data_IF_756196454231
#
_entry.id   IF_756196454231
#
_cell.length_a   1.000
_cell.length_b   1.000
_cell.length_c   1.000
_cell.angle_alpha   90.00
_cell.angle_beta   90.00
_cell.angle_gamma   90.00
#
_symmetry.space_group_name_H-M   'P 1'
#
loop_
_entity.id
_entity.type
_entity.pdbx_description
1 polymer ?
#
# COMPACT_ATOMS: atom_id res chain seq x y z
N UNK A 1 19.88 1.37 -18.15
CA UNK A 1 18.61 2.09 -17.86
C UNK A 1 18.00 0.79 -16.72
N UNK A 2 17.30 1.44 -15.99
CA UNK A 2 16.45 0.30 -15.29
C UNK A 2 15.18 1.63 -14.74
N UNK A 3 14.06 0.63 -13.97
CA UNK A 3 13.10 0.78 -14.15
C UNK A 3 12.82 0.35 -12.60
N UNK A 4 12.33 1.07 -11.37
CA UNK A 4 12.10 1.11 -10.04
C UNK A 4 10.38 0.58 -10.00
N UNK A 5 10.18 -0.27 -9.26
CA UNK A 5 8.50 -0.66 -8.71
C UNK A 5 8.53 -0.90 -7.09
N UNK A 6 7.75 0.63 -7.11
CA UNK A 6 7.14 0.31 -5.36
C UNK A 6 5.64 -0.14 -5.36
N UNK A 7 6.22 -1.61 -4.59
CA UNK A 7 5.03 -2.32 -4.41
C UNK A 7 3.80 -2.39 -2.92
N UNK A 8 3.50 -1.28 -2.60
CA UNK A 8 2.52 -1.11 -1.45
C UNK A 8 1.52 -2.32 -0.93
N UNK A 9 2.22 -3.22 -0.35
CA UNK A 9 0.99 -4.63 -0.35
C UNK A 9 0.33 -4.03 1.27
N UNK A 10 -0.25 -5.73 1.84
CA UNK A 10 -0.87 -5.66 2.60
C UNK A 10 -0.15 -5.78 3.99
N UNK A 11 0.68 -6.22 3.69
CA UNK A 11 1.53 -6.43 5.40
C UNK A 11 3.15 -5.87 5.02
N UNK A 12 3.24 -5.53 3.85
CA UNK A 12 4.57 -5.37 3.95
C UNK A 12 4.85 -4.43 2.71
N UNK A 13 6.03 -3.01 2.97
CA UNK A 13 6.20 -1.94 1.14
C UNK A 13 7.52 -3.05 0.55
N UNK A 14 7.57 -3.02 -0.54
CA UNK A 14 8.66 -3.55 -1.48
C UNK A 14 9.03 -2.82 -1.96
N UNK A 15 10.33 -2.26 -2.70
CA UNK A 15 11.32 -1.62 -3.78
C UNK A 15 11.90 -3.08 -4.66
N UNK A 16 11.36 -3.10 -6.07
CA UNK A 16 12.59 -3.93 -6.96
C UNK A 16 13.02 -2.73 -8.24
N UNK A 17 14.11 -3.40 -8.23
CA UNK A 17 14.88 -2.70 -9.75
C UNK A 17 14.81 -3.42 -10.28
N UNK A 18 14.30 -3.38 -11.86
CA UNK A 18 14.57 -4.27 -13.23
C UNK A 18 15.83 -3.63 -14.15
N UNK A 19 16.07 -4.38 -14.77
CA UNK A 19 17.22 -3.93 -16.14
C UNK A 19 16.42 -3.67 -17.28
N UNK A 20 16.82 -3.93 -18.37
CA UNK A 20 15.92 -3.41 -19.81
C UNK A 20 15.51 -5.10 -20.21
N UNK A 21 16.03 -6.25 -19.65
CA UNK A 21 15.35 -7.04 -19.90
C UNK A 21 14.46 -7.30 -18.81
N UNK A 22 13.61 -6.82 -17.92
CA UNK A 22 12.94 -7.41 -16.90
C UNK A 22 13.84 -8.41 -15.74
N UNK A 23 14.99 -8.42 -15.92
CA UNK A 23 15.48 -9.11 -14.27
C UNK A 23 15.50 -8.07 -13.18
N UNK A 24 15.55 -8.78 -12.23
CA UNK A 24 15.77 -7.99 -10.67
C UNK A 24 17.23 -8.03 -10.72
N UNK A 25 17.36 -6.67 -10.44
CA UNK A 25 18.55 -6.42 -10.11
C UNK A 25 18.82 -5.84 -8.69
N UNK A 26 17.79 -5.43 -7.79
CA UNK A 26 17.78 -5.24 -6.28
C UNK A 26 16.26 -5.32 -6.22
N UNK A 27 16.37 -6.03 -4.98
CA UNK A 27 15.14 -5.77 -4.50
C UNK A 27 15.27 -5.82 -2.60
N UNK A 28 14.80 -4.99 -2.24
CA UNK A 28 14.10 -5.05 -0.72
C UNK A 28 12.76 -4.98 -0.17
N UNK A 29 12.43 -5.43 1.04
CA UNK A 29 11.10 -5.38 1.62
C UNK A 29 11.03 -5.19 3.24
N UNK A 30 10.37 -4.56 3.34
CA UNK A 30 9.84 -4.36 4.97
C UNK A 30 8.13 -4.63 5.36
N UNK A 31 7.84 -5.13 6.30
CA UNK A 31 6.97 -5.25 6.96
C UNK A 31 6.82 -3.88 8.17
N UNK A 32 5.32 -4.24 8.13
CA UNK A 32 4.66 -2.62 8.64
C UNK A 32 3.85 -3.29 9.65
N UNK A 33 3.65 -3.08 11.00
CA UNK A 33 2.22 -3.42 11.92
C UNK A 33 1.10 -3.44 11.81
N UNK A 34 0.73 -4.59 11.42
CA UNK A 34 -1.19 -4.63 11.75
C UNK A 34 -1.73 -4.44 13.16
N UNK A 35 -3.04 -3.42 12.84
CA UNK A 35 -3.69 -3.07 14.22
C UNK A 35 -5.06 -4.12 14.38
N UNK A 36 -5.04 -4.27 15.57
CA UNK A 36 -6.51 -5.03 15.25
C UNK A 36 -7.10 -4.61 16.35
N UNK A 37 -7.72 -3.27 16.77
CA UNK A 37 -8.14 -2.39 17.61
C UNK A 37 -9.68 -3.64 18.68
N UNK A 38 -10.21 -4.32 18.03
CA UNK A 38 -11.35 -4.71 18.39
C UNK A 38 -11.38 -5.91 17.45
N UNK A 39 -12.25 -6.92 17.63
CA UNK A 39 -12.63 -8.41 17.13
C UNK A 39 -13.21 -8.00 15.65
N UNK A 40 -12.48 -8.42 14.44
CA UNK A 40 -12.79 -8.23 12.97
C UNK A 40 -12.68 -6.59 12.57
N UNK A 41 -11.69 -6.25 13.50
CA UNK A 41 -11.10 -4.82 13.01
C UNK A 41 -9.79 -4.51 12.56
N UNK A 42 -9.28 -4.06 11.33
CA UNK A 42 -8.04 -3.88 10.99
C UNK A 42 -7.68 -2.68 10.62
N UNK A 43 -6.80 -2.32 10.90
CA UNK A 43 -6.01 -0.80 10.67
C UNK A 43 -4.49 -0.83 10.45
N UNK A 44 -4.23 0.17 9.75
CA UNK A 44 -2.70 -0.16 9.75
C UNK A 44 -2.01 1.70 10.31
N UNK A 45 -0.71 1.72 10.28
CA UNK A 45 -0.50 3.58 10.80
C UNK A 45 -0.07 4.08 9.44
N UNK A 46 -0.63 4.71 8.79
CA UNK A 46 -0.04 5.64 7.58
C UNK A 46 1.32 6.12 7.56
N UNK A 47 1.91 6.21 8.19
CA UNK A 47 2.97 6.55 8.88
C UNK A 47 4.02 5.56 8.86
N UNK A 48 3.76 4.54 9.57
CA UNK A 48 4.33 3.18 9.18
C UNK A 48 4.47 2.68 7.76
N UNK A 49 3.64 2.64 7.24
CA UNK A 49 3.31 2.17 5.18
C UNK A 49 4.59 2.89 4.89
N UNK A 50 4.44 4.92 4.53
CA UNK A 50 5.35 4.97 4.33
C UNK A 50 6.86 5.17 4.64
N UNK A 51 7.09 4.73 6.24
CA UNK A 51 8.35 4.43 6.25
C UNK A 51 9.25 3.39 6.46
N UNK A 52 8.09 2.28 5.92
CA UNK A 52 8.40 1.05 5.76
C UNK A 52 8.57 1.03 3.67
N UNK A 53 7.99 1.34 2.97
CA UNK A 53 8.45 2.19 1.71
C UNK A 53 9.66 3.03 1.75
N UNK A 54 9.91 3.92 2.13
CA UNK A 54 11.39 4.62 1.66
C UNK A 54 12.11 4.39 2.34
N UNK A 55 12.05 3.12 3.25
CA UNK A 55 13.37 2.13 4.05
C UNK A 55 13.52 1.45 2.95
N UNK A 56 12.62 0.63 2.13
CA UNK A 56 13.05 -0.45 1.29
C UNK A 56 13.37 0.19 -0.06
N UNK A 57 13.43 1.77 -0.24
CA UNK A 57 13.88 2.05 -1.57
C UNK A 57 15.31 2.46 -1.25
N UNK A 58 15.46 3.01 0.03
CA UNK A 58 16.84 3.39 0.94
C UNK A 58 17.58 2.38 0.62
N UNK A 59 17.35 1.41 1.38
CA UNK A 59 18.08 -0.17 1.04
C UNK A 59 18.24 -0.55 -0.36
N UNK A 60 17.41 -0.36 -1.40
CA UNK A 60 17.68 -0.53 -2.54
C UNK A 60 18.41 0.26 -3.36
N UNK A 61 18.32 1.36 -3.41
CA UNK A 61 19.22 2.28 -4.00
C UNK A 61 21.14 2.42 -3.22
N UNK A 62 21.06 2.06 -1.92
CA UNK A 62 22.19 2.23 -1.36
C UNK A 62 23.07 0.77 -1.29
N UNK A 63 22.64 -0.12 -2.45
CA UNK A 63 22.86 -1.16 -2.08
C UNK A 63 24.24 -1.50 -3.20
N UNK A 64 24.56 -0.66 -4.12
CA UNK A 64 25.41 -0.90 -4.99
C UNK A 64 25.39 -1.90 -6.42
N UNK A 65 24.12 -2.53 -6.57
CA UNK A 65 24.30 -3.05 -7.85
C UNK A 65 24.16 -2.84 -8.89
N UNK A 66 23.68 -1.09 -8.75
CA UNK A 66 23.53 -0.70 -10.21
C UNK A 66 23.83 1.22 -9.79
N UNK A 67 24.00 1.54 -10.65
CA UNK A 67 23.93 3.10 -10.54
C UNK A 67 22.61 4.20 -10.28
N UNK A 68 21.91 4.42 -9.58
CA UNK A 68 20.77 5.26 -9.30
C UNK A 68 20.34 5.81 -10.48
N UNK A 69 21.50 6.88 -11.00
CA UNK A 69 20.94 7.64 -11.98
C UNK A 69 20.75 6.87 -13.12
N UNK A 70 20.60 6.02 -13.59
CA UNK A 70 19.86 5.41 -15.05
C UNK A 70 19.12 4.87 -14.25
N UNK A 71 17.86 5.38 -13.53
CA UNK A 71 16.46 4.94 -12.86
C UNK A 71 16.21 5.74 -14.03
N UNK A 72 15.18 5.29 -14.86
CA UNK A 72 14.35 6.29 -15.75
C UNK A 72 12.86 6.33 -15.63
N UNK A 73 12.24 5.12 -15.21
CA UNK A 73 10.97 5.11 -14.29
C UNK A 73 10.49 4.48 -13.37
N UNK A 74 9.94 5.00 -12.24
CA UNK A 74 9.06 4.93 -11.01
C UNK A 74 7.80 4.44 -11.53
N UNK A 75 7.45 2.87 -11.31
CA UNK A 75 5.75 2.45 -11.14
C UNK A 75 5.47 2.39 -9.72
N UNK A 76 4.37 2.84 -9.17
CA UNK A 76 3.52 2.06 -8.06
C UNK A 76 2.60 1.57 -8.15
N UNK A 77 2.70 0.51 -7.15
CA UNK A 77 0.99 -0.22 -6.83
C UNK A 77 1.02 0.01 -5.60
N UNK A 78 -0.29 0.60 -5.30
CA UNK A 78 -1.11 0.78 -4.22
C UNK A 78 -1.41 -0.98 -3.50
N UNK A 79 -2.10 -0.46 -2.12
CA UNK A 79 -2.75 -0.90 -1.04
C UNK A 79 -4.02 -0.70 -2.08
N UNK A 80 -5.02 -1.05 -2.67
CA UNK A 80 -6.78 -1.36 -2.88
C UNK A 80 -7.55 -1.31 -2.20
N UNK A 81 -8.35 -0.15 -2.06
CA UNK A 81 -9.58 -0.52 -0.85
C UNK A 81 -9.42 0.33 0.26
N UNK A 82 -8.19 0.45 0.04
CA UNK A 82 -7.83 1.27 1.55
C UNK A 82 -7.43 2.98 1.48
N UNK A 83 -7.88 4.04 2.02
CA UNK A 83 -8.54 4.98 2.37
C UNK A 83 -7.85 5.96 3.19
N UNK A 84 -6.61 7.03 2.84
CA UNK A 84 -5.87 7.66 4.02
C UNK A 84 -6.26 9.10 3.68
N UNK A 85 -6.93 9.75 5.04
CA UNK A 85 -7.10 11.70 4.89
C UNK A 85 -5.74 11.27 6.02
N UNK A 86 -5.05 13.08 5.24
CA UNK A 86 -4.67 13.52 5.64
C UNK A 86 -4.48 15.25 6.22
N UNK A 87 -3.90 15.74 7.12
CA UNK A 87 -3.62 17.25 7.06
C UNK A 87 -2.87 17.94 5.97
N UNK A 88 -3.44 18.75 4.82
CA UNK A 88 -2.77 19.40 4.41
C UNK A 88 -1.23 20.03 4.93
N UNK A 89 -1.69 20.65 5.62
CA UNK A 89 -0.58 21.42 6.46
C UNK A 89 0.67 21.11 6.91
N UNK A 90 0.32 19.95 7.72
CA UNK A 90 1.10 19.19 8.75
C UNK A 90 1.56 18.01 7.95
N UNK A 91 0.44 17.73 6.60
CA UNK A 91 1.31 16.05 6.43
C UNK A 91 1.00 14.54 7.27
N UNK A 92 0.33 15.01 8.24
CA UNK A 92 -0.09 14.18 9.72
C UNK A 92 -1.47 13.01 9.32
N UNK A 93 -1.27 11.65 9.21
CA UNK A 93 -3.03 11.11 8.98
C UNK A 93 -3.74 11.49 9.67
N UNK A 94 -5.30 11.97 10.10
CA UNK A 94 -6.27 12.65 11.01
C UNK A 94 -6.36 11.14 11.39
N UNK A 95 -6.63 9.38 11.12
CA UNK A 95 -6.72 8.40 11.85
C UNK A 95 -5.75 7.23 11.19
N UNK A 96 -5.61 6.05 11.84
CA UNK A 96 -5.54 5.23 11.07
C UNK A 96 -5.99 4.93 9.64
N UNK A 97 -5.44 4.30 8.82
CA UNK A 97 -6.24 3.57 7.71
C UNK A 97 -6.92 2.79 7.84
N UNK A 98 -8.14 2.19 7.65
CA UNK A 98 -8.82 1.29 7.79
C UNK A 98 -8.62 0.59 6.30
N UNK A 99 -8.18 -0.73 6.54
CA UNK A 99 -8.04 -1.27 5.37
C UNK A 99 -8.96 -2.21 4.88
N UNK A 100 -9.16 -3.11 3.69
CA UNK A 100 -10.40 -3.83 3.08
C UNK A 100 -10.51 -4.86 3.93
N UNK A 101 -9.55 -5.47 4.79
CA UNK A 101 -9.85 -6.69 5.47
C UNK A 101 -10.67 -6.42 6.78
N UNK A 102 -10.88 -4.91 7.10
CA UNK A 102 -11.61 -4.67 8.07
C UNK A 102 -13.02 -5.05 7.77
N UNK A 103 -14.11 -5.96 8.78
CA UNK A 103 -15.36 -5.81 8.99
C UNK A 103 -16.19 -5.00 9.58
N UNK A 104 -15.69 -3.87 10.81
CA UNK A 104 -16.29 -3.00 10.96
C UNK A 104 -17.57 -2.48 10.68
N UNK A 105 -18.16 -2.79 8.94
CA UNK A 105 -18.77 -2.54 8.43
C UNK A 105 -19.86 -3.31 8.18
N UNK A 106 -19.58 -4.84 8.46
CA UNK A 106 -20.36 -5.83 7.78
C UNK A 106 -22.43 -5.31 8.19
N UNK A 107 -22.04 -5.32 9.50
CA UNK A 107 -23.65 -4.95 10.04
C UNK A 107 -24.57 -4.09 9.08
N UNK A 108 -23.56 -2.66 8.77
CA UNK A 108 -24.54 -1.79 8.00
C UNK A 108 -24.44 -2.03 6.36
N UNK A 109 -23.39 -2.66 5.76
CA UNK A 109 -23.97 -3.46 4.68
C UNK A 109 -25.13 -4.91 4.53
N UNK A 110 -24.89 -5.24 5.61
CA UNK A 110 -26.32 -6.21 5.83
C UNK A 110 -27.10 -5.82 5.88
N UNK A 111 -27.44 -4.95 6.53
CA UNK A 111 -28.84 -3.84 7.10
C UNK A 111 -29.09 -3.12 5.80
N UNK A 112 -28.16 -2.77 5.04
CA UNK A 112 -28.55 -2.25 3.35
C UNK A 112 -29.00 -2.80 2.57
N UNK A 113 -28.67 -4.32 2.54
CA UNK A 113 -28.91 -5.29 1.51
C UNK A 113 -30.45 -6.01 1.77
N UNK A 114 -30.68 -6.04 2.97
CA UNK A 114 -32.28 -5.94 3.23
C UNK A 114 -33.22 -5.25 3.06
N UNK A 115 -32.52 -4.01 3.02
CA UNK A 115 -33.23 -2.64 2.29
C UNK A 115 -33.57 -2.47 0.81
N UNK A 116 -33.24 -3.70 0.23
CA UNK A 116 -32.72 -3.72 -1.48
C UNK A 116 -32.03 -2.78 -1.81
N UNK A 117 -31.29 -2.05 -1.26
CA UNK A 117 -30.00 -1.59 -1.67
C UNK A 117 -29.07 -1.80 -2.38
N UNK A 118 -28.71 -2.33 -3.54
CA UNK A 118 -27.78 -3.22 -3.68
C UNK A 118 -26.29 -2.48 -3.66
N UNK A 119 -25.89 -2.49 -3.03
CA UNK A 119 -24.18 -1.81 -2.67
C UNK A 119 -23.31 -2.44 -3.83
N UNK A 120 -23.25 -0.98 -4.71
CA UNK A 120 -22.59 -1.71 -6.02
C UNK A 120 -20.83 -1.23 -6.05
N UNK A 121 -20.66 -2.13 -5.39
CA UNK A 121 -19.32 -3.02 -5.12
C UNK A 121 -19.26 -3.83 -5.81
N UNK A 122 -19.98 -4.24 -6.59
CA UNK A 122 -19.29 -5.32 -8.19
C UNK A 122 -19.08 -4.82 -9.05
N UNK A 123 -19.14 -3.72 -9.21
CA UNK A 123 -18.32 -2.94 -10.76
C UNK A 123 -16.77 -2.46 -10.80
N UNK A 124 -16.46 -2.50 -9.61
CA UNK A 124 -14.92 -1.79 -9.83
C UNK A 124 -13.82 -2.94 -9.78
N UNK A 125 -14.40 -4.21 -10.58
CA UNK A 125 -13.78 -5.75 -10.60
C UNK A 125 -13.22 -5.31 -12.05
N UNK A 126 -12.44 -4.50 -12.38
CA UNK A 126 -11.53 -4.40 -13.87
C UNK A 126 -10.68 -3.05 -14.20
N UNK A 127 -9.55 -3.50 -13.71
CA UNK A 127 -8.51 -2.99 -14.56
C UNK A 127 -7.17 -3.98 -13.75
#
# INVERSE_FOLDING_TARGET
MYVMALDQGTTSSRTIVFDKHGNIVAKAQNEFRQIYPQAGWVEHDPMEILGSQLQSMSMVLGSGKFDPQQIKAIGITNQRETTIIWDKETGLPVYNAIVWQCRRTAQLCGSLRLRGLRIMSASIRGF
#
